data_IF_083878328148
#
_entry.id   IF_083878328148
#
_cell.length_a   1.000
_cell.length_b   1.000
_cell.length_c   1.000
_cell.angle_alpha   90.00
_cell.angle_beta   90.00
_cell.angle_gamma   90.00
#
_symmetry.space_group_name_H-M   'P 1'
#
loop_
_entity.id
_entity.type
_entity.pdbx_description
1 polymer ?
#
# COMPACT_ATOMS: atom_id res chain seq x y z
N UNK A 1 -41.76 -48.05 51.67
CA UNK A 1 -41.54 -47.80 50.66
C UNK A 1 -40.69 -46.58 50.16
N UNK A 2 -39.15 -46.70 49.95
CA UNK A 2 -38.37 -45.40 50.04
C UNK A 2 -38.03 -45.43 48.53
N UNK A 3 -38.18 -44.30 48.26
CA UNK A 3 -37.27 -43.88 46.53
C UNK A 3 -36.63 -43.36 46.64
N UNK A 4 -35.49 -43.54 46.23
CA UNK A 4 -34.20 -42.84 46.22
C UNK A 4 -34.05 -41.61 45.05
N UNK A 5 -34.12 -40.36 45.64
CA UNK A 5 -33.57 -39.22 44.67
C UNK A 5 -32.10 -40.01 44.02
N UNK A 6 -32.00 -39.64 42.70
CA UNK A 6 -30.95 -39.88 41.84
C UNK A 6 -30.67 -38.10 41.86
N UNK A 7 -29.36 -37.56 42.45
CA UNK A 7 -29.01 -36.39 41.27
C UNK A 7 -27.98 -36.78 40.18
N UNK A 8 -28.66 -35.60 39.10
CA UNK A 8 -27.73 -35.49 38.28
C UNK A 8 -26.54 -34.84 38.25
N UNK A 9 -25.97 -34.62 38.44
CA UNK A 9 -24.44 -33.61 38.19
C UNK A 9 -24.39 -33.32 36.56
N UNK A 10 -24.45 -32.28 36.15
CA UNK A 10 -24.48 -31.75 34.61
C UNK A 10 -23.21 -30.98 34.77
N UNK A 11 -21.72 -31.57 34.18
CA UNK A 11 -20.76 -31.68 34.05
C UNK A 11 -20.98 -30.38 32.91
N UNK A 12 -20.56 -28.67 33.23
CA UNK A 12 -20.58 -27.93 31.95
C UNK A 12 -19.39 -27.88 31.49
N UNK A 13 -18.66 -28.61 30.27
CA UNK A 13 -17.42 -28.46 29.79
C UNK A 13 -17.64 -27.14 29.51
N UNK A 14 -16.55 -26.01 29.73
CA UNK A 14 -16.30 -25.16 28.82
C UNK A 14 -15.10 -24.91 28.24
N UNK A 15 -15.34 -24.77 27.01
CA UNK A 15 -14.45 -25.31 25.50
C UNK A 15 -13.92 -23.92 25.75
N UNK A 16 -12.45 -23.56 25.33
CA UNK A 16 -11.27 -22.19 25.37
C UNK A 16 -12.35 -21.70 24.29
N UNK A 17 -12.56 -20.46 24.15
CA UNK A 17 -12.66 -19.86 22.93
C UNK A 17 -10.93 -19.25 22.53
N UNK A 18 -10.42 -19.92 21.27
CA UNK A 18 -9.05 -19.58 21.02
C UNK A 18 -9.44 -18.29 20.14
N UNK A 19 -8.76 -17.42 20.92
CA UNK A 19 -8.76 -15.88 20.48
C UNK A 19 -7.79 -16.30 18.96
N UNK A 20 -8.56 -15.76 18.24
CA UNK A 20 -7.90 -15.95 16.15
C UNK A 20 -6.57 -14.31 17.00
N UNK A 21 -5.18 -14.62 17.03
CA UNK A 21 -4.53 -13.27 17.14
C UNK A 21 -5.11 -12.95 16.24
N UNK A 22 -5.34 -11.47 15.99
CA UNK A 22 -4.82 -10.32 14.40
C UNK A 22 -4.13 -10.95 13.90
N UNK A 23 -3.61 -10.95 13.03
CA UNK A 23 -2.03 -11.33 12.26
C UNK A 23 -2.41 -10.10 11.44
N UNK A 24 -2.53 -8.79 11.49
CA UNK A 24 -2.56 -7.52 11.06
C UNK A 24 -1.79 -7.01 11.37
N UNK A 25 -0.72 -6.89 10.34
CA UNK A 25 0.60 -5.73 11.14
C UNK A 25 0.11 -4.27 10.84
N UNK A 26 -0.85 -3.71 9.79
CA UNK A 26 -1.18 -2.31 9.25
C UNK A 26 -2.23 -2.62 8.61
N UNK A 27 -3.12 -1.96 8.56
CA UNK A 27 -3.97 -1.27 7.17
C UNK A 27 -3.95 -0.32 6.55
N UNK A 28 -4.02 -0.29 5.55
CA UNK A 28 -4.30 0.99 5.04
C UNK A 28 -5.59 1.42 4.24
N UNK A 29 -6.50 2.71 4.38
CA UNK A 29 -7.98 3.10 3.71
C UNK A 29 -7.61 4.65 3.00
N UNK A 30 -7.38 4.84 1.71
CA UNK A 30 -7.52 5.67 1.36
C UNK A 30 -5.68 5.90 0.57
N UNK A 31 -5.60 6.70 -0.31
CA UNK A 31 -3.97 6.94 -0.51
C UNK A 31 -4.15 8.16 -1.14
N UNK A 32 -2.72 9.20 -1.17
CA UNK A 32 -2.68 10.15 -2.43
C UNK A 32 -2.06 9.94 -3.18
N UNK A 33 -2.37 10.55 -4.61
CA UNK A 33 -2.22 10.51 -5.96
C UNK A 33 -0.26 11.47 -5.70
N UNK A 34 0.44 10.56 -6.21
CA UNK A 34 1.80 11.41 -6.43
C UNK A 34 2.06 12.96 -7.05
N UNK A 35 2.51 13.50 -6.46
CA UNK A 35 2.91 14.78 -6.98
C UNK A 35 4.33 14.84 -7.29
N UNK A 36 5.12 14.74 -8.40
CA UNK A 36 6.78 15.00 -8.34
C UNK A 36 6.92 16.03 -7.69
N UNK A 37 6.79 17.03 -7.72
CA UNK A 37 7.83 18.32 -7.11
C UNK A 37 6.86 19.11 -6.14
N UNK A 38 7.28 20.14 -5.25
CA UNK A 38 6.38 20.50 -4.30
C UNK A 38 7.06 22.25 -4.45
N UNK A 39 7.90 22.43 -4.81
CA UNK A 39 8.88 23.78 -5.24
C UNK A 39 9.64 23.85 -6.48
N UNK A 40 9.93 25.22 -7.16
CA UNK A 40 10.48 25.28 -7.70
C UNK A 40 11.46 26.93 -7.25
N UNK A 41 12.68 27.05 -7.67
CA UNK A 41 13.52 28.20 -8.04
C UNK A 41 13.32 28.74 -9.42
N UNK A 42 12.71 29.81 -9.19
CA UNK A 42 12.72 30.90 -10.71
C UNK A 42 11.10 30.66 -11.12
N UNK A 43 10.68 30.87 -12.14
CA UNK A 43 9.41 31.59 -12.66
C UNK A 43 9.22 30.49 -13.76
N UNK A 44 8.23 29.74 -14.52
CA UNK A 44 8.06 29.27 -15.68
C UNK A 44 9.24 28.67 -16.17
N UNK A 45 9.55 28.99 -17.41
CA UNK A 45 10.93 28.42 -17.97
C UNK A 45 12.08 28.36 -17.74
N UNK A 46 12.11 29.86 -16.64
CA UNK A 46 13.13 29.68 -15.71
C UNK A 46 13.69 29.08 -14.96
N UNK A 47 12.78 28.23 -14.48
CA UNK A 47 12.97 27.38 -13.07
C UNK A 47 14.48 26.42 -13.10
N UNK A 48 15.48 26.81 -12.66
CA UNK A 48 16.38 25.89 -12.83
C UNK A 48 16.29 25.03 -11.64
N UNK A 49 15.95 25.23 -10.59
CA UNK A 49 16.11 23.54 -9.62
C UNK A 49 14.56 24.01 -9.20
N UNK A 50 14.46 22.21 -8.41
CA UNK A 50 13.20 21.74 -8.15
C UNK A 50 12.96 21.17 -6.84
N UNK A 51 12.08 21.35 -6.00
CA UNK A 51 12.17 20.27 -4.57
C UNK A 51 11.33 19.05 -4.98
N UNK A 52 11.64 17.98 -5.31
CA UNK A 52 11.24 16.35 -5.29
C UNK A 52 10.70 16.13 -4.28
N UNK A 53 9.27 15.86 -4.24
CA UNK A 53 8.42 15.01 -3.20
C UNK A 53 8.96 13.29 -2.79
N UNK A 54 10.36 13.49 -2.46
CA UNK A 54 10.89 11.92 -2.45
C UNK A 54 10.29 11.50 -0.94
N UNK A 55 9.48 10.09 -1.03
CA UNK A 55 8.95 9.57 0.49
C UNK A 55 9.97 8.27 1.02
N UNK A 56 10.95 8.49 2.01
CA UNK A 56 11.60 7.62 2.17
C UNK A 56 12.61 6.87 1.52
N UNK A 57 12.99 8.19 0.63
CA UNK A 57 14.01 7.35 -0.39
C UNK A 57 13.75 7.52 -1.91
N UNK A 58 12.16 6.90 -2.00
CA UNK A 58 11.52 6.48 -3.19
C UNK A 58 11.75 7.99 -3.89
N UNK A 59 11.93 7.83 -5.02
CA UNK A 59 11.72 8.84 -6.15
C UNK A 59 9.63 8.99 -6.42
N UNK A 60 9.59 9.93 -6.47
CA UNK A 60 8.12 10.27 -7.21
C UNK A 60 7.96 10.44 -8.43
N UNK A 61 7.14 10.52 -9.39
CA UNK A 61 7.16 10.48 -10.76
C UNK A 61 7.28 11.90 -11.60
N UNK A 62 7.63 11.93 -12.58
CA UNK A 62 7.59 13.25 -13.50
C UNK A 62 6.26 14.04 -13.80
N UNK A 63 5.07 12.99 -13.99
CA UNK A 63 4.31 13.46 -14.05
C UNK A 63 3.31 13.27 -13.33
N UNK A 64 2.27 13.82 -12.73
CA UNK A 64 1.59 13.80 -11.16
C UNK A 64 -0.17 13.21 -11.32
N UNK A 65 0.16 12.00 -10.15
CA UNK A 65 -0.91 10.85 -10.73
C UNK A 65 -2.07 11.14 -9.45
N UNK A 66 -2.85 10.60 -9.54
CA UNK A 66 -4.25 10.57 -9.13
C UNK A 66 -4.92 9.17 -8.56
N UNK A 67 -5.18 8.72 -7.77
CA UNK A 67 -6.06 7.51 -7.19
C UNK A 67 -7.49 7.98 -6.31
N UNK A 68 -8.83 7.32 -7.06
CA UNK A 68 -10.16 7.46 -6.48
C UNK A 68 -10.36 6.59 -5.00
N UNK A 69 -10.03 5.12 -5.32
CA UNK A 69 -9.93 4.34 -4.18
C UNK A 69 -9.06 3.78 -3.65
N UNK A 70 -8.33 3.30 -2.77
CA UNK A 70 -7.49 2.32 -2.21
C UNK A 70 -7.59 1.74 -1.13
N UNK A 71 -7.61 0.53 -0.58
CA UNK A 71 -7.75 -0.16 0.25
C UNK A 71 -6.30 -1.22 0.34
N UNK A 72 -5.62 -1.20 1.45
CA UNK A 72 -4.54 -2.40 1.80
C UNK A 72 -4.88 -2.83 2.74
N UNK A 73 -4.02 -4.32 3.26
CA UNK A 73 -3.90 -4.57 5.03
C UNK A 73 -2.65 -6.06 3.77
N UNK A 74 -2.10 -5.18 5.23
CA UNK A 74 0.07 -6.51 5.79
C UNK A 74 -0.35 -6.68 7.15
N UNK A 75 -0.20 -8.10 6.62
CA UNK A 75 0.18 -8.74 7.93
C UNK A 75 1.42 -8.84 8.14
N UNK A 76 1.63 -9.52 9.52
CA UNK A 76 2.89 -9.71 10.11
C UNK A 76 3.47 -10.72 9.58
N UNK A 77 3.74 -11.85 8.94
CA UNK A 77 4.28 -12.29 8.09
C UNK A 77 4.54 -12.05 6.71
N UNK A 78 3.93 -10.63 6.60
CA UNK A 78 4.26 -10.03 5.04
C UNK A 78 3.21 -10.15 4.09
N UNK A 79 2.76 -10.87 4.01
CA UNK A 79 1.64 -10.82 3.35
C UNK A 79 0.49 -9.77 2.84
N UNK A 80 0.21 -9.33 1.79
CA UNK A 80 -0.03 -8.18 1.74
C UNK A 80 -1.45 -8.18 0.01
N UNK A 81 -2.60 -7.78 0.69
CA UNK A 81 -3.76 -7.63 -0.08
C UNK A 81 -3.84 -6.01 -0.39
N UNK A 82 -3.84 -5.77 -1.68
CA UNK A 82 -3.95 -4.25 -2.01
C UNK A 82 -5.19 -3.96 -2.94
N UNK A 83 -5.84 -3.11 -3.05
CA UNK A 83 -7.10 -2.86 -3.95
C UNK A 83 -6.86 -1.52 -4.60
N UNK A 84 -6.48 -0.99 -5.95
CA UNK A 84 -6.94 0.78 -5.87
C UNK A 84 -7.41 0.34 -7.18
N UNK A 85 -8.32 1.87 -7.07
CA UNK A 85 -9.22 2.13 -8.56
C UNK A 85 -9.14 3.29 -8.67
N UNK A 86 -8.53 3.94 -10.12
CA UNK A 86 -8.62 4.65 -10.62
C UNK A 86 -7.26 5.56 -10.20
N UNK A 87 -5.89 5.09 -10.45
CA UNK A 87 -5.00 5.00 -10.44
C UNK A 87 -4.54 5.83 -11.86
N UNK A 88 -4.35 6.93 -11.91
CA UNK A 88 -4.39 8.02 -13.31
C UNK A 88 -3.81 8.81 -13.58
N UNK A 89 -3.28 9.01 -14.46
CA UNK A 89 -2.67 10.57 -14.46
C UNK A 89 -3.54 11.58 -14.27
N UNK A 90 -2.86 12.72 -13.54
CA UNK A 90 -3.73 13.96 -13.15
C UNK A 90 -3.24 15.15 -13.85
N UNK A 91 -2.16 14.98 -14.96
CA UNK A 91 -2.11 15.87 -15.62
C UNK A 91 -1.40 15.47 -17.16
N UNK A 92 -0.91 16.35 -17.90
CA UNK A 92 -0.16 15.90 -19.86
C UNK A 92 -1.77 15.56 -20.47
N UNK A 93 -1.30 15.36 -21.35
CA UNK A 93 -2.18 15.24 -22.52
C UNK A 93 -2.68 13.38 -22.12
N UNK A 94 -2.41 12.58 -20.91
CA UNK A 94 -2.71 11.24 -20.85
C UNK A 94 -3.37 11.28 -19.38
N UNK A 95 -4.07 12.70 -19.02
CA UNK A 95 -5.10 12.58 -18.16
C UNK A 95 -6.12 12.08 -17.91
N UNK A 96 -6.43 11.42 -16.87
CA UNK A 96 -7.52 10.27 -16.46
C UNK A 96 -7.08 8.99 -17.12
N UNK A 97 -5.81 8.62 -17.75
CA UNK A 97 -5.95 7.08 -18.31
C UNK A 97 -4.58 6.87 -17.48
N UNK A 98 -4.36 5.60 -17.47
CA UNK A 98 -3.23 4.60 -16.45
C UNK A 98 -2.34 4.00 -18.11
N UNK A 99 -2.77 4.63 -18.98
CA UNK A 99 -1.92 4.08 -20.77
C UNK A 99 -0.77 4.93 -20.38
N UNK A 100 0.55 4.27 -20.51
CA UNK A 100 1.35 5.17 -20.56
C UNK A 100 2.11 4.71 -22.42
N UNK A 101 2.85 5.83 -22.65
CA UNK A 101 3.60 5.81 -24.52
C UNK A 101 4.80 4.84 -24.25
N UNK A 102 5.14 3.86 -25.11
CA UNK A 102 5.59 3.06 -25.29
C UNK A 102 7.31 4.01 -25.85
N UNK A 103 8.37 3.85 -26.29
CA UNK A 103 9.55 4.68 -26.65
C UNK A 103 9.22 4.87 -28.37
N UNK A 104 8.42 3.91 -29.16
CA UNK A 104 7.50 3.43 -30.59
C UNK A 104 6.63 4.40 -30.81
N UNK A 105 6.10 4.99 -29.51
CA UNK A 105 4.88 5.73 -29.76
C UNK A 105 3.75 4.87 -29.47
N UNK A 106 3.35 3.63 -29.00
CA UNK A 106 2.80 2.96 -28.91
C UNK A 106 2.02 3.01 -27.52
N UNK A 107 0.34 2.44 -27.17
CA UNK A 107 -0.07 2.44 -25.79
C UNK A 107 0.89 1.34 -24.77
N UNK A 108 1.59 1.38 -24.17
CA UNK A 108 2.33 0.92 -22.83
C UNK A 108 1.90 0.52 -21.95
N UNK A 109 1.48 -0.96 -21.17
CA UNK A 109 1.14 -1.16 -20.16
C UNK A 109 2.31 -1.30 -19.02
N UNK A 110 1.53 -0.53 -18.05
CA UNK A 110 2.39 -0.30 -16.76
C UNK A 110 1.71 -1.31 -16.06
N UNK A 111 2.71 -1.72 -15.64
CA UNK A 111 2.59 -2.76 -14.25
C UNK A 111 3.25 -2.26 -12.91
N UNK A 112 2.54 -2.41 -11.51
CA UNK A 112 2.59 -1.78 -10.25
C UNK A 112 3.33 -2.57 -9.48
N UNK A 113 3.58 -2.33 -8.68
CA UNK A 113 4.07 -3.00 -7.35
C UNK A 113 3.96 -2.65 -6.12
N UNK A 114 3.74 -2.93 -4.99
CA UNK A 114 3.57 -2.44 -3.37
C UNK A 114 5.03 -2.46 -3.02
N UNK A 115 5.26 -1.40 -2.01
CA UNK A 115 6.41 -1.23 -1.23
C UNK A 115 6.25 -0.54 0.30
N UNK A 116 6.42 -1.66 1.24
CA UNK A 116 5.97 -1.18 2.58
C UNK A 116 7.68 -0.83 2.98
N UNK A 117 7.67 0.78 4.01
CA UNK A 117 8.99 0.65 4.96
C UNK A 117 8.30 1.38 5.90
N UNK A 118 9.00 0.90 7.26
CA UNK A 118 8.57 0.69 8.51
C UNK A 118 9.50 2.01 9.32
N UNK A 119 10.37 2.48 8.77
CA UNK A 119 11.42 3.18 8.86
C UNK A 119 11.15 4.63 9.12
N UNK A 120 11.59 5.33 9.86
CA UNK A 120 10.75 6.81 10.10
C UNK A 120 12.16 7.44 9.66
N UNK A 121 13.00 7.01 10.01
CA UNK A 121 14.44 7.71 9.73
C UNK A 121 15.47 6.91 8.92
N UNK A 122 16.19 7.19 8.14
CA UNK A 122 17.32 6.36 7.12
C UNK A 122 18.22 6.07 8.39
N UNK A 123 18.45 4.16 7.90
CA UNK A 123 18.37 3.67 6.37
C UNK A 123 17.00 3.25 6.18
N UNK A 124 16.56 3.32 5.67
CA UNK A 124 15.28 3.13 4.80
C UNK A 124 15.67 1.19 4.12
N UNK A 125 14.88 0.43 4.77
CA UNK A 125 14.74 -0.60 3.83
C UNK A 125 13.10 -1.02 3.14
N UNK A 126 13.23 -0.97 1.95
CA UNK A 126 12.31 -1.15 0.95
C UNK A 126 12.09 -2.76 1.11
N UNK A 127 10.97 -2.73 1.63
CA UNK A 127 10.17 -4.47 1.47
C UNK A 127 8.75 -4.67 0.27
N UNK A 128 9.39 -5.19 -0.38
CA UNK A 128 8.82 -5.18 -1.82
C UNK A 128 7.78 -6.67 -2.14
N UNK A 129 6.59 -6.44 -2.67
CA UNK A 129 5.87 -7.21 -3.79
C UNK A 129 6.76 -7.79 -4.66
N UNK A 130 6.60 -8.93 -5.85
CA UNK A 130 7.57 -9.12 -6.72
C UNK A 130 7.41 -7.95 -7.55
N UNK A 131 9.12 -7.59 -7.93
CA UNK A 131 9.10 -5.85 -8.87
C UNK A 131 8.63 -5.93 -9.99
N UNK A 132 8.39 -7.01 -10.42
CA UNK A 132 7.84 -7.45 -11.66
C UNK A 132 6.16 -6.56 -11.93
N UNK A 133 5.59 -6.90 -10.75
CA UNK A 133 4.32 -6.08 -10.23
C UNK A 133 3.05 -6.59 -11.47
N UNK A 134 1.96 -6.13 -11.01
CA UNK A 134 1.34 -6.08 -12.03
C UNK A 134 0.31 -5.86 -12.35
N UNK A 135 -0.14 -6.07 -13.58
CA UNK A 135 -0.85 -5.07 -14.66
C UNK A 135 -1.72 -3.83 -14.23
N UNK A 136 -1.60 -2.88 -14.34
CA UNK A 136 -2.66 -1.38 -14.01
C UNK A 136 -3.47 -1.60 -15.50
N UNK A 137 -4.76 -1.55 -15.30
CA UNK A 137 -5.82 -1.46 -16.09
C UNK A 137 -5.59 -0.06 -16.62
N UNK A 138 -6.39 0.08 -17.97
CA UNK A 138 -6.71 1.05 -18.89
C UNK A 138 -7.19 2.20 -18.12
N UNK A 139 -8.08 2.31 -16.90
CA UNK A 139 -8.72 3.31 -15.82
C UNK A 139 -8.24 3.16 -14.87
N UNK A 140 -7.38 2.34 -14.24
CA UNK A 140 -6.07 2.98 -13.37
C UNK A 140 -6.70 1.66 -12.61
N UNK A 141 -7.38 0.51 -12.39
CA UNK A 141 -7.46 -0.50 -11.72
C UNK A 141 -6.39 -1.03 -11.10
N UNK A 142 -6.40 -1.93 -9.85
CA UNK A 142 -5.20 -2.99 -10.12
C UNK A 142 -5.75 -3.35 -8.86
N UNK A 143 -4.64 -4.57 -8.36
CA UNK A 143 -4.90 -5.98 -7.16
C UNK A 143 -4.31 -6.43 -7.08
N UNK A 144 -3.01 -6.89 -6.04
CA UNK A 144 -2.20 -6.82 -5.34
C UNK A 144 -2.27 -7.84 -4.12
N UNK A 145 -2.02 -9.31 -4.46
CA UNK A 145 -2.04 -10.67 -3.35
C UNK A 145 -1.02 -11.15 -3.26
N UNK A 146 0.29 -10.58 -2.39
CA UNK A 146 1.38 -11.22 -2.98
C UNK A 146 2.03 -11.00 -1.45
N UNK A 147 3.43 -11.27 -1.30
CA UNK A 147 4.29 -11.33 0.11
C UNK A 147 5.73 -10.06 -0.40
N UNK A 148 5.84 -9.68 1.28
CA UNK A 148 6.88 -8.91 1.00
C UNK A 148 8.33 -8.93 1.02
N UNK A 149 9.00 -9.21 0.32
CA UNK A 149 10.85 -9.19 0.68
C UNK A 149 11.41 -8.16 0.89
N UNK A 150 12.16 -8.11 1.53
CA UNK A 150 12.28 -8.77 3.17
C UNK A 150 11.03 -8.65 3.78
N UNK A 151 10.74 -9.73 4.80
CA UNK A 151 9.02 -9.01 5.36
C UNK A 151 9.23 -8.10 6.17
N UNK A 152 8.30 -7.88 7.04
CA UNK A 152 8.45 -6.83 7.97
C UNK A 152 9.13 -6.89 9.28
N UNK A 153 9.27 -5.94 9.68
CA UNK A 153 9.93 -6.27 11.61
C UNK A 153 8.68 -6.33 12.15
N UNK A 154 9.19 -6.80 13.54
CA UNK A 154 8.12 -7.12 14.50
C UNK A 154 7.02 -5.43 14.62
N UNK A 155 5.67 -6.07 15.00
CA UNK A 155 5.19 -4.18 14.91
C UNK A 155 5.58 -3.73 15.66
N UNK A 156 6.30 -3.43 16.64
CA UNK A 156 6.92 -2.07 17.82
C UNK A 156 7.98 -1.49 16.48
N UNK A 157 8.39 -2.22 15.68
CA UNK A 157 9.46 -1.64 14.91
C UNK A 157 8.84 -1.03 13.58
N UNK A 158 8.02 -0.93 13.05
CA UNK A 158 6.75 -0.46 12.29
C UNK A 158 5.71 0.40 12.55
N UNK A 159 5.73 0.99 13.56
CA UNK A 159 4.89 2.03 14.20
C UNK A 159 4.50 2.90 13.29
N UNK A 160 5.21 3.51 12.13
CA UNK A 160 5.11 4.26 11.01
C UNK A 160 5.39 4.11 9.98
N UNK A 161 4.59 3.32 9.50
CA UNK A 161 4.50 2.25 8.29
C UNK A 161 3.86 3.31 7.01
N UNK A 162 4.75 3.30 5.82
CA UNK A 162 4.61 3.95 4.55
C UNK A 162 3.92 2.59 3.69
N UNK A 163 3.32 2.61 3.02
CA UNK A 163 2.88 1.73 1.68
C UNK A 163 2.72 2.60 0.67
N UNK A 164 3.90 2.58 -0.48
CA UNK A 164 3.98 3.01 -1.68
C UNK A 164 3.66 2.00 -2.94
N UNK A 165 2.43 2.52 -3.79
CA UNK A 165 2.35 1.97 -4.62
C UNK A 165 3.16 2.08 -6.48
N UNK A 166 4.06 1.39 -6.73
CA UNK A 166 5.32 1.67 -7.50
C UNK A 166 5.34 1.15 -8.87
N UNK A 167 5.64 2.01 -9.65
CA UNK A 167 6.03 1.76 -11.30
C UNK A 167 7.16 0.51 -11.33
N UNK A 168 6.62 -0.62 -11.59
CA UNK A 168 7.70 -1.87 -12.25
C UNK A 168 9.06 -1.46 -12.92
N UNK A 169 8.46 -0.14 -13.84
CA UNK A 169 9.52 -0.14 -14.92
C UNK A 169 10.52 0.82 -14.38
N UNK A 170 10.22 1.90 -13.74
CA UNK A 170 11.31 3.13 -13.26
C UNK A 170 11.46 3.54 -12.34
N UNK A 171 10.25 1.88 -10.78
CA UNK A 171 10.56 2.51 -9.51
C UNK A 171 10.21 3.77 -8.28
N UNK A 172 9.43 4.54 -9.75
CA UNK A 172 8.46 5.98 -9.05
C UNK A 172 7.50 5.55 -8.28
N UNK A 173 7.13 6.18 -7.25
CA UNK A 173 6.00 5.75 -6.59
C UNK A 173 4.60 6.71 -7.33
N UNK A 174 3.74 6.29 -7.44
CA UNK A 174 2.46 6.55 -7.89
C UNK A 174 1.54 6.92 -7.05
N UNK A 175 1.07 6.59 -5.92
CA UNK A 175 0.17 6.79 -4.65
C UNK A 175 0.58 6.41 -3.45
N UNK A 176 0.64 6.89 -2.41
CA UNK A 176 0.78 6.77 -1.01
C UNK A 176 -0.27 6.35 -0.31
N UNK A 177 -0.89 5.02 -0.11
CA UNK A 177 -1.45 4.52 1.27
C UNK A 177 -1.56 5.49 2.58
N UNK A 178 -2.76 5.78 2.83
CA UNK A 178 -3.11 6.38 4.03
C UNK A 178 -3.01 5.31 5.07
N UNK A 179 -2.63 5.49 6.17
CA UNK A 179 -2.76 4.53 7.62
C UNK A 179 -3.78 4.37 8.00
N UNK A 180 -4.58 3.63 8.01
CA UNK A 180 -5.74 3.89 9.01
C UNK A 180 -5.51 3.09 10.52
N UNK A 181 -5.83 4.12 11.65
CA UNK A 181 -5.56 4.19 12.50
C UNK A 181 -6.86 3.62 13.37
N UNK A 182 -7.18 2.34 13.74
CA UNK A 182 -8.16 1.72 15.14
C UNK A 182 -8.00 2.63 15.96
N UNK A 183 -9.00 3.74 15.65
CA UNK A 183 -9.27 4.54 17.36
C UNK A 183 -9.93 3.26 17.96
N UNK A 184 -9.25 2.68 18.99
CA UNK A 184 -10.22 1.80 20.04
C UNK A 184 -11.27 2.73 20.97
N UNK A 185 -12.53 1.96 20.60
CA UNK A 185 -13.92 2.90 21.37
C UNK A 185 -13.26 1.89 22.53
#
# INVERSE_FOLDING_TARGET
>A
MKIPSSLLLATVVLTPLSAVADNTLVTFDGAIGAIGVSAGLGTGATATTVTRNIVRGVQPPNTPWAIADFQAEVTVDGHITANGKGLVFAGGDTIGTAIGTSASGGAAVINVFATLICENTAPFTERNTNPKGVPLAANGDFKIDDVLSPPPPAPSACATPVLLIRNAGNRNFFAAGIQKFDTGQ
#
